data_IF_900090978123
#
_entry.id   IF_900090978123
#
_cell.length_a   1.000
_cell.length_b   1.000
_cell.length_c   1.000
_cell.angle_alpha   90.00
_cell.angle_beta   90.00
_cell.angle_gamma   90.00
#
_symmetry.space_group_name_H-M   'P 1'
#
loop_
_entity.id
_entity.type
_entity.pdbx_description
1 polymer ?
#
# COMPACT_ATOMS: atom_id res chain seq x y z
N UNK A 1 25.03 -51.80 -43.00
CA UNK A 1 26.14 -50.51 -42.73
C UNK A 1 25.45 -49.59 -42.00
N UNK A 2 26.28 -50.17 -40.82
CA UNK A 2 25.93 -49.51 -39.34
C UNK A 2 26.52 -48.38 -38.87
N UNK A 3 26.30 -47.10 -38.53
CA UNK A 3 27.37 -46.02 -37.86
C UNK A 3 28.09 -47.06 -37.05
N UNK A 4 29.86 -46.62 -36.90
CA UNK A 4 30.43 -46.88 -35.98
C UNK A 4 30.12 -46.57 -34.32
N UNK A 5 30.05 -47.07 -33.66
CA UNK A 5 29.33 -47.00 -32.25
C UNK A 5 30.61 -46.29 -31.46
N UNK A 6 32.09 -46.39 -31.49
CA UNK A 6 33.45 -45.72 -31.40
C UNK A 6 32.80 -44.45 -31.41
N UNK A 7 32.51 -43.33 -32.16
CA UNK A 7 32.80 -42.22 -32.72
C UNK A 7 31.35 -41.46 -32.00
N UNK A 8 30.41 -42.12 -31.38
CA UNK A 8 29.37 -41.70 -30.56
C UNK A 8 29.83 -41.94 -29.00
N UNK A 9 30.35 -42.77 -28.78
CA UNK A 9 30.70 -42.82 -27.03
C UNK A 9 32.27 -41.52 -27.16
N UNK A 10 32.90 -41.42 -28.17
CA UNK A 10 33.82 -40.44 -27.52
C UNK A 10 32.97 -38.85 -27.57
N UNK A 11 32.04 -38.84 -28.84
CA UNK A 11 31.39 -37.17 -28.80
C UNK A 11 30.64 -37.45 -27.35
N UNK A 12 29.65 -38.01 -26.40
CA UNK A 12 28.97 -38.29 -25.68
C UNK A 12 30.22 -38.24 -24.46
N UNK A 13 30.94 -38.50 -24.07
CA UNK A 13 31.99 -38.18 -23.09
C UNK A 13 32.39 -37.17 -23.24
N UNK A 14 33.02 -36.55 -24.35
CA UNK A 14 33.17 -35.01 -24.61
C UNK A 14 32.25 -34.15 -23.64
N UNK A 15 31.11 -34.26 -24.62
CA UNK A 15 30.08 -33.81 -24.16
C UNK A 15 29.85 -33.69 -22.66
N UNK A 16 29.25 -34.39 -21.72
CA UNK A 16 29.24 -35.04 -20.57
C UNK A 16 30.67 -33.94 -19.53
N UNK A 17 31.95 -34.33 -20.00
CA UNK A 17 33.06 -33.84 -19.58
C UNK A 17 32.89 -32.35 -19.43
N UNK A 18 32.25 -31.75 -20.58
CA UNK A 18 31.80 -30.71 -20.54
C UNK A 18 30.74 -29.93 -19.78
N UNK A 19 29.88 -30.92 -19.65
CA UNK A 19 28.59 -29.84 -18.92
C UNK A 19 29.23 -30.60 -17.61
N UNK A 20 29.82 -31.18 -17.00
CA UNK A 20 30.56 -31.23 -15.76
C UNK A 20 31.37 -30.07 -15.09
N UNK A 21 31.79 -29.75 -16.23
CA UNK A 21 33.29 -28.59 -16.09
C UNK A 21 32.08 -27.16 -15.74
N UNK A 22 30.85 -27.13 -16.58
CA UNK A 22 30.28 -26.05 -17.11
C UNK A 22 28.98 -25.87 -15.86
N UNK A 23 28.80 -26.81 -14.62
CA UNK A 23 27.60 -27.31 -14.11
C UNK A 23 27.71 -25.77 -12.90
N UNK A 24 28.46 -25.67 -12.42
CA UNK A 24 28.42 -24.37 -11.52
C UNK A 24 27.53 -22.82 -12.12
N UNK A 25 28.02 -23.01 -13.32
CA UNK A 25 27.46 -21.82 -14.36
C UNK A 25 26.38 -22.19 -14.88
N UNK A 26 26.03 -23.08 -14.86
CA UNK A 26 24.73 -23.74 -15.75
C UNK A 26 23.43 -23.23 -14.51
N UNK A 27 23.92 -23.65 -13.33
CA UNK A 27 23.58 -23.48 -12.08
C UNK A 27 23.02 -22.18 -11.77
N UNK A 28 23.65 -21.45 -11.89
CA UNK A 28 24.15 -20.22 -11.71
C UNK A 28 22.91 -19.36 -12.54
N UNK A 29 23.28 -19.74 -14.29
CA UNK A 29 22.24 -19.01 -14.97
C UNK A 29 20.68 -19.75 -14.83
N UNK A 30 20.76 -20.67 -14.81
CA UNK A 30 19.51 -20.95 -14.43
C UNK A 30 18.47 -20.78 -13.11
N UNK A 31 19.30 -20.54 -12.25
CA UNK A 31 18.88 -19.92 -10.94
C UNK A 31 18.50 -18.28 -10.97
N UNK A 32 19.72 -17.64 -11.18
CA UNK A 32 19.58 -16.19 -11.82
C UNK A 32 18.47 -15.49 -12.50
N UNK A 33 17.84 -16.53 -14.00
CA UNK A 33 16.91 -16.60 -14.80
C UNK A 33 15.65 -17.09 -13.93
N UNK A 34 15.28 -17.66 -13.49
CA UNK A 34 14.08 -18.17 -12.56
C UNK A 34 13.91 -17.38 -11.45
N UNK A 35 14.49 -16.81 -11.11
CA UNK A 35 15.02 -16.02 -9.51
C UNK A 35 14.46 -14.22 -10.20
N UNK A 36 15.03 -14.00 -11.30
CA UNK A 36 14.91 -12.61 -11.84
C UNK A 36 12.87 -12.33 -12.44
N UNK A 37 12.62 -13.77 -13.07
CA UNK A 37 11.25 -13.74 -13.59
C UNK A 37 10.63 -13.95 -12.14
N UNK A 38 10.76 -14.92 -11.47
CA UNK A 38 10.01 -15.02 -9.93
C UNK A 38 9.88 -13.96 -8.88
N UNK A 39 10.83 -13.19 -9.08
CA UNK A 39 11.15 -12.01 -7.87
C UNK A 39 10.47 -10.59 -8.75
N UNK A 40 10.35 -10.93 -9.97
CA UNK A 40 9.88 -9.35 -10.34
C UNK A 40 7.98 -10.06 -10.83
N UNK A 41 7.95 -11.00 -10.34
CA UNK A 41 6.29 -11.51 -10.58
C UNK A 41 5.92 -11.41 -8.87
N UNK A 42 6.78 -11.63 -7.71
CA UNK A 42 6.07 -11.78 -6.80
C UNK A 42 6.42 -10.18 -6.11
N UNK A 43 7.03 -9.66 -6.39
CA UNK A 43 7.48 -7.52 -6.03
C UNK A 43 6.47 -7.29 -6.66
N UNK A 44 5.41 -7.56 -7.98
CA UNK A 44 4.02 -7.34 -8.34
C UNK A 44 3.25 -7.47 -8.00
N UNK A 45 2.85 -8.67 -7.31
CA UNK A 45 1.70 -9.11 -6.46
C UNK A 45 2.16 -9.12 -4.90
N UNK A 46 3.25 -8.48 -4.16
CA UNK A 46 3.06 -8.20 -2.96
C UNK A 46 2.78 -6.53 -2.92
N UNK A 47 3.56 -5.72 -3.85
CA UNK A 47 3.10 -5.01 -4.37
C UNK A 47 1.98 -4.01 -4.29
N UNK A 48 1.05 -4.93 -4.94
CA UNK A 48 -0.64 -5.12 -5.06
C UNK A 48 -1.10 -5.17 -3.85
N UNK A 49 -0.64 -6.19 -3.41
CA UNK A 49 -1.40 -6.55 -1.92
C UNK A 49 -1.40 -5.19 -0.99
N UNK A 50 -0.18 -5.05 -0.68
CA UNK A 50 0.32 -3.92 0.32
C UNK A 50 -0.39 -2.55 -0.31
N UNK A 51 -0.26 -2.48 -1.16
CA UNK A 51 -0.92 -0.74 -2.09
C UNK A 51 -2.58 -0.76 -1.48
N UNK A 52 -3.31 -2.03 -1.97
CA UNK A 52 -4.70 -2.51 -1.60
C UNK A 52 -5.07 -2.38 0.01
N UNK A 53 -4.04 -2.89 0.84
CA UNK A 53 -4.27 -3.20 2.33
C UNK A 53 -4.05 -1.46 2.80
N UNK A 54 -2.95 -0.55 2.21
CA UNK A 54 -2.93 0.79 2.80
C UNK A 54 -3.58 1.28 2.04
N UNK A 55 -4.43 1.26 0.83
CA UNK A 55 -5.61 2.10 0.39
C UNK A 55 -6.73 1.77 1.11
N UNK A 56 -6.90 0.72 1.76
CA UNK A 56 -8.13 0.55 2.38
C UNK A 56 -8.18 1.16 3.82
N UNK A 57 -6.84 1.42 4.45
CA UNK A 57 -6.68 1.81 6.05
C UNK A 57 -7.12 3.11 5.91
N UNK A 58 -6.18 3.90 4.48
CA UNK A 58 -6.24 5.55 4.02
C UNK A 58 -8.34 5.71 3.47
N UNK A 59 -8.88 5.50 2.78
CA UNK A 59 -10.07 5.24 2.53
C UNK A 59 -11.18 4.80 3.77
N UNK A 60 -10.63 4.60 4.60
CA UNK A 60 -11.67 4.35 5.99
C UNK A 60 -11.42 5.52 6.69
N UNK A 61 -10.42 6.02 6.92
CA UNK A 61 -10.46 7.10 7.85
C UNK A 61 -10.81 8.33 6.77
N UNK A 62 -10.78 8.55 5.41
CA UNK A 62 -11.61 9.54 4.86
C UNK A 62 -12.91 9.20 5.12
N UNK A 63 -13.53 7.90 4.63
CA UNK A 63 -14.82 7.71 4.29
C UNK A 63 -15.45 8.25 6.14
N UNK A 64 -14.61 7.70 7.14
CA UNK A 64 -15.22 8.46 8.47
C UNK A 64 -15.25 9.89 8.96
N UNK A 65 -14.42 10.36 8.18
CA UNK A 65 -14.63 12.09 8.32
C UNK A 65 -15.59 12.25 7.31
N UNK A 66 -15.73 11.80 6.19
CA UNK A 66 -16.58 12.19 5.34
C UNK A 66 -18.05 12.22 6.03
N UNK A 67 -18.50 10.50 6.39
CA UNK A 67 -19.64 10.43 7.05
C UNK A 67 -19.98 11.19 7.84
N UNK A 68 -18.93 11.49 9.59
CA UNK A 68 -19.06 12.52 10.35
C UNK A 68 -19.65 14.05 10.19
N UNK A 69 -18.72 14.30 8.89
CA UNK A 69 -19.01 15.32 8.44
C UNK A 69 -20.61 16.22 7.84
N UNK A 70 -21.05 14.88 7.18
CA UNK A 70 -22.27 15.00 6.89
C UNK A 70 -23.49 15.24 7.70
N UNK A 71 -23.42 13.86 8.70
CA UNK A 71 -24.62 14.19 9.49
C UNK A 71 -24.49 15.26 10.73
N UNK A 72 -23.31 15.93 11.07
CA UNK A 72 -23.06 16.76 11.89
C UNK A 72 -23.61 17.99 11.09
N UNK A 73 -23.28 18.17 9.96
CA UNK A 73 -23.70 19.47 8.91
C UNK A 73 -25.13 19.43 8.84
N UNK A 74 -26.09 18.10 8.80
CA UNK A 74 -27.96 18.04 8.53
C UNK A 74 -28.25 18.25 10.14
N UNK A 75 -27.37 17.85 11.14
CA UNK A 75 -28.01 17.86 12.67
C UNK A 75 -27.37 19.73 13.16
N UNK A 76 -26.78 19.80 12.64
CA UNK A 76 -26.64 21.87 13.10
C UNK A 76 -27.30 22.29 12.26
N UNK A 77 -27.61 22.11 11.06
CA UNK A 77 -28.25 22.83 10.19
C UNK A 77 -30.23 22.80 10.54
N UNK A 78 -30.45 21.58 11.13
CA UNK A 78 -31.89 21.28 11.78
C UNK A 78 -32.30 22.33 13.21
N UNK A 79 -30.85 22.47 13.91
CA UNK A 79 -30.95 23.53 15.12
C UNK A 79 -31.35 24.96 15.05
N UNK A 80 -31.67 25.06 13.23
CA UNK A 80 -31.77 26.51 12.93
C UNK A 80 -30.28 27.67 14.02
N UNK A 81 -29.73 27.00 13.41
CA UNK A 81 -28.15 27.79 14.45
C UNK A 81 -28.14 28.43 13.20
N UNK A 82 -27.33 29.90 13.44
CA UNK A 82 -26.15 30.31 12.59
C UNK A 82 -25.35 29.71 12.29
N UNK A 83 -24.76 30.00 11.30
CA UNK A 83 -23.43 29.20 10.62
C UNK A 83 -21.86 29.74 11.77
N UNK A 84 -21.91 28.69 12.22
CA UNK A 84 -20.66 29.00 13.12
C UNK A 84 -19.48 28.30 12.71
N UNK A 85 -18.37 28.30 13.20
CA UNK A 85 -16.80 27.84 12.68
C UNK A 85 -17.21 26.68 12.47
N UNK A 86 -17.77 25.59 13.33
CA UNK A 86 -18.00 24.55 13.01
C UNK A 86 -18.77 23.95 11.81
N UNK A 87 -19.60 24.61 11.25
CA UNK A 87 -20.26 24.37 10.16
C UNK A 87 -19.58 24.81 8.66
N UNK A 88 -18.55 25.55 9.20
CA UNK A 88 -17.67 26.33 7.87
C UNK A 88 -16.51 24.97 7.31
N UNK A 89 -15.86 24.34 8.77
CA UNK A 89 -14.83 23.50 8.91
C UNK A 89 -15.44 22.06 8.45
N UNK A 90 -16.81 21.46 8.99
CA UNK A 90 -17.24 20.77 8.13
C UNK A 90 -17.94 20.49 6.82
N UNK A 91 -18.01 21.85 6.16
CA UNK A 91 -17.86 22.03 5.06
C UNK A 91 -16.58 21.61 3.92
N UNK A 92 -15.76 22.00 4.83
CA UNK A 92 -14.25 22.04 4.14
C UNK A 92 -13.47 20.51 4.30
N UNK A 93 -14.28 19.95 5.23
CA UNK A 93 -14.07 18.28 5.31
C UNK A 93 -14.64 17.75 3.94
N UNK A 94 -15.75 17.60 4.15
CA UNK A 94 -16.42 17.26 2.49
C UNK A 94 -16.19 18.00 1.45
N UNK A 95 -15.09 18.75 1.28
CA UNK A 95 -14.38 19.83 0.27
C UNK A 95 -13.40 18.75 -0.17
N UNK A 96 -12.62 18.19 1.36
CA UNK A 96 -11.51 17.57 0.90
C UNK A 96 -11.49 16.36 0.87
N UNK A 97 -12.63 15.74 1.08
CA UNK A 97 -12.89 14.09 0.68
C UNK A 97 -13.20 14.18 -0.66
N UNK A 98 -13.92 15.17 -1.45
CA UNK A 98 -14.35 15.03 -2.50
C UNK A 98 -12.98 15.09 -3.52
N UNK A 99 -11.88 15.71 -2.91
CA UNK A 99 -10.32 15.81 -3.99
C UNK A 99 -9.78 14.77 -3.62
N UNK A 100 -10.23 13.89 -3.05
CA UNK A 100 -8.70 12.60 -2.53
C UNK A 100 -8.89 11.24 -3.62
N UNK A 101 -8.30 11.16 -4.45
CA UNK A 101 -7.74 10.19 -5.29
C UNK A 101 -8.43 9.25 -4.83
N UNK A 102 -9.16 8.39 -5.49
CA UNK A 102 -10.19 6.84 -5.17
C UNK A 102 -9.59 6.21 -6.36
N UNK A 103 -8.88 6.25 -7.11
CA UNK A 103 -8.57 5.68 -8.84
C UNK A 103 -6.65 5.91 -8.15
N UNK A 104 -6.23 4.24 -8.52
CA UNK A 104 -5.22 4.71 -9.14
C UNK A 104 -4.79 4.43 -10.49
N UNK A 105 -3.94 5.78 -10.52
CA UNK A 105 -3.97 6.07 -12.34
C UNK A 105 -2.27 5.40 -12.96
N UNK A 106 -2.28 4.31 -12.49
CA UNK A 106 -0.71 4.22 -12.63
C UNK A 106 -0.27 3.20 -14.17
N UNK A 107 -1.32 3.62 -14.97
CA UNK A 107 -0.84 3.22 -16.17
C UNK A 107 -0.88 4.30 -16.94
N UNK A 108 -0.55 5.80 -16.44
CA UNK A 108 -0.14 6.75 -17.22
C UNK A 108 0.88 7.39 -16.63
N UNK A 109 1.87 7.85 -17.77
CA UNK A 109 3.21 8.65 -17.51
C UNK A 109 3.22 10.09 -15.92
N UNK A 110 3.75 9.65 -15.05
CA UNK A 110 3.67 10.33 -13.70
C UNK A 110 3.94 11.30 -14.32
N UNK A 111 2.99 12.37 -15.72
CA UNK A 111 3.63 13.88 -15.61
C UNK A 111 2.65 14.40 -14.61
N UNK A 112 2.71 15.54 -13.87
CA UNK A 112 1.87 16.64 -12.99
C UNK A 112 0.61 16.07 -11.95
N UNK A 113 1.23 16.01 -11.16
CA UNK A 113 0.77 16.05 -9.61
C UNK A 113 1.75 15.22 -8.52
N UNK A 114 2.26 15.56 -7.86
CA UNK A 114 2.67 14.66 -6.48
C UNK A 114 1.34 15.00 -5.81
N UNK A 115 0.92 13.80 -5.61
CA UNK A 115 -0.47 13.97 -4.94
C UNK A 115 -0.21 13.69 -3.03
N UNK A 116 0.24 14.45 -2.69
CA UNK A 116 0.83 14.23 -1.39
C UNK A 116 -0.54 14.01 0.03
N UNK A 117 -0.79 12.64 -0.46
CA UNK A 117 -1.78 11.90 0.32
C UNK A 117 -1.79 12.17 1.83
N UNK A 118 -0.27 12.21 2.48
CA UNK A 118 -0.10 12.36 3.85
C UNK A 118 -0.48 13.33 4.17
N UNK A 119 -0.11 14.86 3.62
CA UNK A 119 -0.68 16.34 3.68
C UNK A 119 -2.04 16.72 3.97
N UNK A 120 -2.95 16.17 2.78
CA UNK A 120 -4.42 15.85 2.73
C UNK A 120 -5.01 15.16 3.94
N UNK A 121 -4.35 14.25 4.43
CA UNK A 121 -4.82 13.16 5.72
C UNK A 121 -4.41 14.17 7.03
N UNK A 122 -3.31 14.64 7.21
CA UNK A 122 -3.35 15.85 8.16
C UNK A 122 -4.11 17.09 8.00
N UNK A 123 -4.56 17.70 6.41
CA UNK A 123 -5.72 18.62 6.93
C UNK A 123 -6.60 18.20 7.32
N UNK A 124 -7.57 16.90 6.64
CA UNK A 124 -8.58 16.42 7.49
C UNK A 124 -9.08 16.27 8.59
N UNK A 125 -7.79 16.09 9.52
CA UNK A 125 -7.45 15.49 10.75
C UNK A 125 -7.56 16.79 12.04
N UNK A 126 -6.78 17.62 11.57
CA UNK A 126 -6.59 19.09 11.84
C UNK A 126 -8.20 19.59 11.96
N UNK A 127 -8.82 19.56 11.16
CA UNK A 127 -10.31 20.12 10.60
C UNK A 127 -11.19 19.40 11.81
N UNK A 128 -11.19 18.18 11.96
CA UNK A 128 -11.56 17.61 12.13
C UNK A 128 -11.77 17.33 13.75
N UNK A 129 -10.67 17.75 14.37
CA UNK A 129 -10.33 18.11 15.61
C UNK A 129 -10.82 19.83 15.90
N UNK A 130 -10.59 20.30 15.01
CA UNK A 130 -11.35 21.81 15.53
C UNK A 130 -13.02 21.63 15.31
N UNK A 131 -12.97 21.04 14.29
CA UNK A 131 -15.01 20.92 14.96
C UNK A 131 -15.58 19.98 16.10
N UNK A 132 -14.85 18.71 16.73
CA UNK A 132 -15.00 18.19 17.62
C UNK A 132 -14.70 18.82 18.73
N UNK A 133 -13.30 19.81 18.96
CA UNK A 133 -14.06 20.87 19.65
C UNK A 133 -14.94 21.75 19.88
N UNK A 134 -15.02 22.52 18.96
CA UNK A 134 -16.56 23.53 18.46
C UNK A 134 -17.85 23.22 18.90
N UNK A 135 -17.79 21.65 19.53
CA UNK A 135 -19.15 20.90 19.18
C UNK A 135 -19.29 20.67 20.49
N UNK A 136 -18.39 20.16 21.63
CA UNK A 136 -17.90 19.50 22.96
C UNK A 136 -17.63 17.93 22.55
N UNK A 137 -17.67 17.47 21.68
CA UNK A 137 -17.01 15.67 21.63
C UNK A 137 -15.45 15.73 21.48
N UNK A 138 -15.55 14.44 21.97
CA UNK A 138 -14.30 14.00 22.51
C UNK A 138 -13.67 13.29 21.14
N UNK A 139 -12.70 13.64 20.12
CA UNK A 139 -12.12 12.97 19.11
C UNK A 139 -11.85 11.54 19.47
N UNK A 140 -12.57 10.56 18.47
CA UNK A 140 -11.80 9.57 18.11
C UNK A 140 -10.87 9.42 17.83
N UNK A 141 -9.67 9.00 17.58
CA UNK A 141 -8.85 8.81 16.96
C UNK A 141 -8.96 7.73 16.44
N UNK A 142 -9.04 7.67 15.08
CA UNK A 142 -8.87 6.54 13.90
C UNK A 142 -7.73 6.90 13.03
N UNK A 143 -6.25 6.62 13.68
CA UNK A 143 -5.37 6.62 13.27
C UNK A 143 -5.37 5.49 12.22
N UNK A 144 -4.94 5.50 10.84
CA UNK A 144 -4.66 4.56 9.92
C UNK A 144 -3.22 4.09 10.08
N UNK A 145 -2.82 3.23 11.03
CA UNK A 145 -1.66 2.53 11.38
C UNK A 145 -1.16 2.21 10.79
N UNK A 146 -0.44 2.79 9.68
CA UNK A 146 0.87 2.16 8.91
C UNK A 146 2.00 1.58 10.10
N UNK A 147 1.62 0.20 9.53
CA UNK A 147 1.92 -0.78 10.02
C UNK A 147 3.24 -0.52 10.83
N UNK A 148 3.03 -0.77 12.24
CA UNK A 148 3.96 -1.15 13.03
C UNK A 148 3.62 -2.36 14.29
N UNK A 149 3.19 -3.07 13.52
CA UNK A 149 3.53 -5.25 14.15
C UNK A 149 4.61 -5.93 13.74
N UNK A 150 5.78 -5.34 14.56
CA UNK A 150 6.45 -6.13 14.82
C UNK A 150 6.81 -7.21 16.29
N UNK A 151 6.09 -7.52 16.75
CA UNK A 151 5.62 -8.23 18.04
C UNK A 151 6.68 -8.31 18.78
N UNK A 152 7.79 -8.21 19.44
CA UNK A 152 8.27 -9.26 19.88
C UNK A 152 8.19 -9.07 21.76
N UNK A 153 7.23 -9.85 21.88
CA UNK A 153 6.64 -9.63 23.67
C UNK A 153 8.30 -9.99 24.58
N UNK A 154 8.32 -8.69 25.14
CA UNK A 154 9.11 -8.90 26.21
C UNK A 154 8.24 -9.28 27.30
N UNK A 155 8.19 -10.57 27.81
CA UNK A 155 7.20 -10.86 29.10
C UNK A 155 8.15 -10.46 30.25
N UNK A 156 7.25 -9.45 31.43
CA UNK A 156 7.76 -8.94 32.80
C UNK A 156 7.45 -10.07 33.40
N UNK A 157 8.32 -11.03 34.13
CA UNK A 157 8.43 -11.11 35.39
C UNK A 157 9.12 -11.04 36.25
N UNK A 158 8.39 -10.45 37.21
CA UNK A 158 9.33 -9.95 38.45
C UNK A 158 9.34 -11.18 39.74
N UNK A 159 11.01 -10.83 40.03
CA UNK A 159 11.33 -11.12 41.33
C UNK A 159 11.58 -9.93 42.02
#
# INVERSE_FOLDING_TARGET
MTPSTDGIEAALVSDLGSSIINLEQSFFHNGFQGGVVHGRLHGLFEGRSIGKNHAWQLGEEVGYYHGFALVWAHLLAAQEKAPTRATTNLRQILLLSASFPFRNNSSLPVEGSEVDIPAMLNNQRVKYRVVCAAIGIRPRITVASAGTNSSSGKLGGGL
#
